data_IF_854506936779
#
_entry.id   IF_854506936779
#
_cell.length_a   1.000
_cell.length_b   1.000
_cell.length_c   1.000
_cell.angle_alpha   90.00
_cell.angle_beta   90.00
_cell.angle_gamma   90.00
#
_symmetry.space_group_name_H-M   'P 1'
#
loop_
_entity.id
_entity.type
_entity.pdbx_description
1 polymer ?
#
# COMPACT_ATOMS: atom_id res chain seq x y z
N UNK A 1 -19.04 -4.90 25.58
CA UNK A 1 -18.91 -3.64 24.95
C UNK A 1 -17.81 -2.81 25.06
N UNK A 2 -17.08 -2.31 24.10
CA UNK A 2 -15.79 -1.23 24.33
C UNK A 2 -14.40 -2.00 24.16
N UNK A 3 -13.84 -1.77 22.91
CA UNK A 3 -12.60 -1.49 22.24
C UNK A 3 -11.40 -2.75 22.12
N UNK A 4 -12.05 -3.69 20.97
CA UNK A 4 -11.27 -4.28 20.52
C UNK A 4 -10.13 -3.02 20.08
N UNK A 5 -9.00 -3.36 19.78
CA UNK A 5 -7.85 -2.48 19.91
C UNK A 5 -7.66 -1.99 18.79
N UNK A 6 -7.75 -0.74 18.63
CA UNK A 6 -6.78 0.28 18.20
C UNK A 6 -5.62 -0.26 18.16
N UNK A 7 -5.04 -1.70 17.51
CA UNK A 7 -3.68 -2.19 17.30
C UNK A 7 -2.93 -0.85 16.76
N UNK A 8 -2.81 0.34 17.16
CA UNK A 8 -1.20 1.35 17.07
C UNK A 8 -1.03 1.10 14.96
N UNK A 9 -2.06 1.05 14.08
CA UNK A 9 -2.01 1.77 12.89
C UNK A 9 -1.75 3.27 12.24
N UNK A 10 -0.21 3.49 12.24
CA UNK A 10 0.28 4.45 12.27
C UNK A 10 0.35 4.89 10.87
N UNK A 11 -0.12 5.87 10.11
CA UNK A 11 -0.10 6.13 9.12
C UNK A 11 1.59 7.19 8.47
N UNK A 12 1.85 6.44 7.63
CA UNK A 12 3.12 7.12 7.06
C UNK A 12 2.86 7.95 6.08
N UNK A 13 4.12 8.44 5.91
CA UNK A 13 4.29 9.41 4.55
C UNK A 13 5.20 8.21 4.06
N UNK A 14 3.92 8.23 2.73
CA UNK A 14 4.59 7.62 1.36
C UNK A 14 5.37 8.46 0.27
N UNK A 15 5.30 9.57 0.20
CA UNK A 15 6.29 10.51 -0.45
C UNK A 15 7.24 10.72 0.30
N UNK A 16 7.36 10.44 1.79
CA UNK A 16 9.01 9.98 2.35
C UNK A 16 10.10 8.99 1.84
N UNK A 17 9.39 8.33 0.68
CA UNK A 17 10.06 7.13 -0.16
C UNK A 17 10.62 7.52 -1.43
N UNK A 18 11.93 6.99 -2.24
CA UNK A 18 12.45 7.46 -3.41
C UNK A 18 11.62 7.65 -4.28
N UNK A 19 12.22 8.50 -5.08
CA UNK A 19 10.95 8.73 -6.32
C UNK A 19 10.97 7.53 -7.03
N UNK A 20 12.05 6.70 -7.30
CA UNK A 20 11.81 5.22 -8.02
C UNK A 20 11.19 4.46 -7.45
N UNK A 21 11.00 3.99 -5.64
CA UNK A 21 10.16 3.16 -5.14
C UNK A 21 8.73 3.85 -5.38
N UNK A 22 8.49 5.45 -5.19
CA UNK A 22 6.64 5.68 -5.42
C UNK A 22 6.15 5.62 -6.80
N UNK A 23 7.75 5.55 -7.93
CA UNK A 23 7.10 5.53 -9.18
C UNK A 23 6.34 4.05 -9.33
N UNK A 24 7.50 2.86 -8.79
CA UNK A 24 7.15 1.16 -8.86
C UNK A 24 5.94 0.89 -8.18
N UNK A 25 5.63 1.76 -6.85
CA UNK A 25 4.05 1.28 -6.54
C UNK A 25 2.92 1.84 -7.16
N UNK A 26 3.36 3.34 -7.84
CA UNK A 26 1.81 3.74 -8.57
C UNK A 26 1.83 3.28 -9.57
N UNK A 27 2.61 2.20 -10.03
CA UNK A 27 2.46 1.86 -11.49
C UNK A 27 2.41 0.47 -10.93
N UNK A 28 3.19 -0.72 -10.54
CA UNK A 28 3.32 -2.15 -10.51
C UNK A 28 2.55 -2.07 -9.20
N UNK A 29 1.17 -2.06 -9.69
CA UNK A 29 -0.04 -2.42 -8.62
C UNK A 29 -0.80 -3.91 -9.61
N UNK A 30 -1.01 -4.71 -9.03
CA UNK A 30 -1.53 -5.54 -9.11
C UNK A 30 -3.65 -5.32 -8.29
N UNK A 31 -4.78 -5.37 -9.55
CA UNK A 31 -6.05 -5.44 -9.07
C UNK A 31 -6.44 -6.69 -9.43
N UNK A 32 -7.44 -7.36 -8.34
CA UNK A 32 -8.41 -8.50 -8.17
C UNK A 32 -9.22 -7.67 -9.07
N UNK A 33 -9.69 -6.98 -8.81
CA UNK A 33 -11.03 -6.85 -10.05
C UNK A 33 -10.20 -6.80 -11.49
N UNK A 34 -9.90 -6.07 -12.16
CA UNK A 34 -9.34 -6.27 -13.18
C UNK A 34 -8.20 -7.54 -13.84
N UNK A 35 -7.94 -8.27 -12.39
CA UNK A 35 -7.24 -9.37 -12.59
C UNK A 35 -5.75 -9.51 -13.62
N UNK A 36 -4.98 -8.03 -13.44
CA UNK A 36 -3.95 -7.72 -14.30
C UNK A 36 -2.62 -6.78 -12.92
N UNK A 37 -1.57 -7.01 -13.71
CA UNK A 37 -0.77 -5.85 -13.40
C UNK A 37 -0.39 -5.05 -13.77
N UNK A 38 0.40 -3.88 -13.20
CA UNK A 38 1.10 -2.75 -14.33
C UNK A 38 -0.56 -1.41 -14.40
N UNK A 39 -1.24 -1.59 -13.79
CA UNK A 39 -2.19 -1.27 -13.86
C UNK A 39 -2.25 0.42 -13.17
N UNK A 40 -1.61 0.63 -11.89
CA UNK A 40 -1.38 1.67 -11.42
C UNK A 40 -2.20 1.92 -10.08
N UNK A 41 -1.91 2.65 -9.39
CA UNK A 41 -2.69 3.14 -8.22
C UNK A 41 -2.45 4.55 -8.44
N UNK A 42 -3.72 5.13 -7.85
CA UNK A 42 -3.95 6.56 -7.33
C UNK A 42 -4.42 6.73 -5.71
N UNK A 43 -3.97 7.72 -4.99
CA UNK A 43 -4.32 8.13 -3.87
C UNK A 43 -3.87 6.97 -3.03
N UNK A 44 -2.34 6.97 -2.58
CA UNK A 44 -2.00 6.06 -1.87
C UNK A 44 -1.60 6.78 -0.34
N UNK A 45 -1.68 5.77 0.23
CA UNK A 45 -1.64 6.26 2.15
C UNK A 45 -0.94 4.94 2.33
N UNK A 46 -0.08 4.94 2.83
CA UNK A 46 1.07 4.17 3.54
C UNK A 46 0.55 4.14 5.09
N UNK A 47 0.72 2.83 5.75
CA UNK A 47 0.64 2.54 7.20
C UNK A 47 1.56 1.40 7.36
N UNK A 48 1.69 1.67 8.83
CA UNK A 48 2.65 0.67 9.13
C UNK A 48 2.00 0.23 10.57
N UNK A 49 1.46 -0.93 11.18
CA UNK A 49 1.28 -1.70 12.21
C UNK A 49 1.84 -3.05 12.33
N UNK A 50 2.42 -2.75 14.17
CA UNK A 50 3.25 -4.56 14.55
C UNK A 50 4.24 -5.26 13.60
N UNK A 51 4.72 -3.80 13.11
CA UNK A 51 6.25 -4.17 12.22
C UNK A 51 5.96 -4.41 10.96
N UNK A 52 4.48 -4.41 10.42
CA UNK A 52 4.04 -4.77 8.91
C UNK A 52 3.82 -3.41 8.29
N UNK A 53 4.16 -2.99 7.45
CA UNK A 53 4.33 -1.65 5.86
C UNK A 53 3.61 -2.48 5.16
N UNK A 54 2.14 -1.21 4.70
CA UNK A 54 1.64 -1.45 3.53
C UNK A 54 1.27 0.13 3.02
N UNK A 55 0.26 -0.22 1.82
CA UNK A 55 0.01 1.09 1.28
C UNK A 55 -1.30 0.89 0.56
N UNK A 56 -2.16 1.40 0.93
CA UNK A 56 -3.51 1.24 0.25
C UNK A 56 -4.01 2.80 -0.43
N UNK A 57 -4.82 2.05 -1.53
CA UNK A 57 -4.85 3.22 -2.77
C UNK A 57 -6.21 2.50 -3.61
N UNK A 58 -6.39 3.41 -4.50
CA UNK A 58 -7.42 2.85 -5.68
C UNK A 58 -6.54 2.62 -7.22
N UNK A 59 -7.43 1.51 -7.84
CA UNK A 59 -6.70 0.80 -9.00
C UNK A 59 -6.81 1.99 -9.99
N UNK A 60 -6.54 2.97 -10.62
CA UNK A 60 -6.43 4.21 -11.78
C UNK A 60 -7.50 3.54 -12.65
N UNK A 61 -7.17 2.42 -12.97
CA UNK A 61 -8.37 1.38 -14.43
C UNK A 61 -9.57 1.30 -13.52
N UNK A 62 -9.70 0.89 -12.22
CA UNK A 62 -11.63 0.52 -11.96
C UNK A 62 -11.51 1.11 -10.70
N UNK A 63 -11.00 2.44 -10.23
CA UNK A 63 -11.34 2.59 -8.83
C UNK A 63 -11.58 1.47 -7.67
N UNK A 64 -11.36 0.62 -7.99
CA UNK A 64 -11.31 -0.59 -6.77
C UNK A 64 -9.91 -0.10 -5.89
N UNK A 65 -10.33 -0.54 -4.06
CA UNK A 65 -9.40 -0.58 -3.43
C UNK A 65 -8.41 -1.50 -3.55
N UNK A 66 -7.16 -0.85 -4.10
CA UNK A 66 -6.13 -2.09 -3.72
C UNK A 66 -4.90 -1.42 -2.70
N UNK A 67 -4.71 -3.12 -1.77
CA UNK A 67 -3.70 -3.26 -1.02
C UNK A 67 -2.19 -3.60 -1.23
N UNK A 68 -1.09 -3.44 -0.84
CA UNK A 68 0.00 -3.50 -1.54
C UNK A 68 0.67 -4.00 0.27
N UNK A 69 0.93 -4.85 0.43
CA UNK A 69 1.71 -5.25 1.42
C UNK A 69 3.53 -5.22 0.80
N UNK A 70 4.09 -4.27 1.62
CA UNK A 70 5.77 -4.10 2.21
C UNK A 70 6.43 -4.97 2.67
N UNK A 71 7.01 -5.87 1.97
CA UNK A 71 7.89 -6.87 2.35
C UNK A 71 9.44 -6.36 1.97
N UNK A 72 9.72 -5.76 3.28
CA UNK A 72 11.45 -5.89 3.30
C UNK A 72 12.40 -6.85 3.47
N UNK A 73 12.77 -7.42 2.61
CA UNK A 73 13.36 -9.05 3.14
C UNK A 73 14.60 -7.95 3.75
N UNK A 74 14.41 -8.84 5.02
CA UNK A 74 15.85 -8.54 5.87
C UNK A 74 17.06 -8.96 5.59
N UNK A 75 18.20 -8.35 4.44
CA UNK A 75 19.23 -9.03 3.96
C UNK A 75 19.95 -10.31 4.92
N UNK A 76 19.47 -11.15 4.68
CA UNK A 76 20.94 -11.88 5.83
C UNK A 76 21.78 -12.21 5.16
#
# INVERSE_FOLDING_TARGET
>A
MSDIAAEQVVARDFYARSAEEQQDFLTQTWCNQCQDIDLGMVEPQEFEAQGRVWIEGKCAKCGEKTVTEIVEEDDE
#
